data_IF_574399902082
#
_entry.id   IF_574399902082
#
_cell.length_a   1.000
_cell.length_b   1.000
_cell.length_c   1.000
_cell.angle_alpha   90.00
_cell.angle_beta   90.00
_cell.angle_gamma   90.00
#
_symmetry.space_group_name_H-M   'P 1'
#
loop_
_entity.id
_entity.type
_entity.pdbx_description
1 polymer ?
#
# COMPACT_ATOMS: atom_id res chain seq x y z
N UNK A 1 -1.13 -16.85 28.61
CA UNK A 1 -2.30 -16.31 29.03
C UNK A 1 -2.80 -15.05 28.94
N UNK A 2 -3.92 -14.70 28.33
CA UNK A 2 -4.17 -13.65 28.13
C UNK A 2 -5.25 -12.92 28.98
N UNK A 3 -5.05 -11.65 29.63
CA UNK A 3 -5.39 -10.93 30.81
C UNK A 3 -6.81 -11.25 30.97
N UNK A 4 -7.35 -12.22 32.27
CA UNK A 4 -8.69 -11.66 32.16
C UNK A 4 -9.52 -10.45 32.66
N UNK A 5 -10.27 -10.29 31.23
CA UNK A 5 -10.90 -8.95 31.12
C UNK A 5 -10.10 -7.67 29.45
N UNK A 6 -9.29 -8.46 29.35
CA UNK A 6 -8.86 -7.80 27.72
C UNK A 6 -9.97 -7.90 26.93
N UNK A 7 -10.26 -7.26 25.82
CA UNK A 7 -11.11 -7.61 24.52
C UNK A 7 -10.59 -8.71 23.61
N UNK A 8 -11.38 -9.99 23.50
CA UNK A 8 -10.36 -10.98 22.94
C UNK A 8 -10.64 -10.89 21.64
N UNK A 9 -10.79 -9.37 20.97
CA UNK A 9 -11.05 -9.12 19.83
C UNK A 9 -10.07 -8.51 19.42
N UNK A 10 -8.86 -7.75 19.84
CA UNK A 10 -8.55 -6.51 20.18
C UNK A 10 -6.95 -6.50 18.86
N UNK A 11 -6.87 -8.26 18.63
CA UNK A 11 -6.18 -8.26 18.02
C UNK A 11 -6.38 -9.19 16.34
N UNK A 12 -7.30 -9.13 16.60
CA UNK A 12 -8.23 -9.61 15.10
C UNK A 12 -9.31 -8.62 14.37
N UNK A 13 -9.90 -8.34 14.70
CA UNK A 13 -10.61 -6.62 14.61
C UNK A 13 -10.26 -5.60 13.40
N UNK A 14 -9.12 -5.44 14.05
CA UNK A 14 -8.10 -4.61 13.59
C UNK A 14 -7.05 -4.71 12.56
N UNK A 15 -6.92 -6.08 12.53
CA UNK A 15 -5.97 -6.64 11.09
C UNK A 15 -6.79 -6.19 10.27
N UNK A 16 -5.49 -5.23 9.46
CA UNK A 16 -6.23 -4.96 8.10
C UNK A 16 -5.56 -5.85 6.68
N UNK A 17 -6.34 -6.92 6.27
CA UNK A 17 -6.09 -7.89 5.71
C UNK A 17 -5.94 -6.96 4.16
N UNK A 18 -5.13 -6.15 3.55
CA UNK A 18 -4.70 -6.02 2.43
C UNK A 18 -4.37 -6.81 1.15
N UNK A 19 -4.72 -8.57 1.45
CA UNK A 19 -4.86 -9.20 0.79
C UNK A 19 -3.39 -9.40 0.08
N UNK A 20 -1.93 -9.05 0.82
CA UNK A 20 -0.36 -9.50 0.02
C UNK A 20 -0.41 -10.33 1.38
N UNK A 21 0.95 -10.77 0.33
CA UNK A 21 1.37 -11.88 0.53
C UNK A 21 2.76 -11.64 1.53
N UNK A 22 2.92 -10.57 1.85
CA UNK A 22 4.23 -9.87 2.55
C UNK A 22 3.62 -8.38 2.99
N UNK A 23 3.89 -8.13 4.06
CA UNK A 23 3.48 -7.25 4.88
C UNK A 23 4.87 -6.07 4.00
N UNK A 24 4.41 -4.70 3.78
CA UNK A 24 4.94 -3.22 3.21
C UNK A 24 5.52 -2.79 5.03
N UNK A 25 6.88 -3.25 5.08
CA UNK A 25 7.60 -2.92 5.92
C UNK A 25 8.57 -0.91 6.19
N UNK A 26 8.51 -0.68 4.97
CA UNK A 26 9.11 0.10 4.55
C UNK A 26 8.36 1.20 3.49
N UNK A 27 8.77 2.41 3.52
CA UNK A 27 8.30 3.50 3.02
C UNK A 27 9.06 4.37 2.37
N UNK A 28 8.84 5.11 0.95
CA UNK A 28 9.71 6.00 0.50
C UNK A 28 9.02 7.00 -0.10
N UNK A 29 9.78 8.12 0.40
CA UNK A 29 8.99 9.26 0.29
C UNK A 29 9.55 10.11 -1.20
N UNK A 30 8.96 10.32 -1.99
CA UNK A 30 9.74 11.03 -3.19
C UNK A 30 8.93 12.69 -3.34
N UNK A 31 9.89 13.94 -3.63
CA UNK A 31 9.26 15.51 -4.44
C UNK A 31 8.89 15.08 -5.48
N UNK A 32 7.04 15.79 -6.10
CA UNK A 32 7.14 15.37 -7.60
C UNK A 32 6.15 16.81 -7.50
N UNK A 33 6.10 17.29 -9.16
CA UNK A 33 5.19 17.87 -9.38
C UNK A 33 3.58 18.21 -9.09
N UNK A 34 3.11 18.69 -8.50
CA UNK A 34 1.63 18.53 -8.20
C UNK A 34 0.87 18.19 -9.65
N UNK A 35 1.31 18.25 -10.96
CA UNK A 35 0.53 18.08 -11.95
C UNK A 35 0.59 16.44 -12.19
N UNK A 36 1.23 15.93 -11.65
CA UNK A 36 1.74 14.42 -11.83
C UNK A 36 1.32 13.82 -10.88
N UNK A 37 1.14 14.11 -9.59
CA UNK A 37 0.25 13.52 -8.31
C UNK A 37 -1.53 13.94 -8.90
N UNK A 38 -1.62 14.73 -9.69
CA UNK A 38 -3.29 14.61 -10.09
C UNK A 38 -3.47 13.66 -10.54
N UNK A 39 -2.88 13.37 -11.90
CA UNK A 39 -2.60 12.25 -12.98
C UNK A 39 -2.15 11.13 -12.00
N UNK A 40 -1.63 10.58 -11.48
CA UNK A 40 -1.42 9.27 -10.35
C UNK A 40 -3.07 9.18 -9.52
N UNK A 41 -3.43 10.53 -9.36
CA UNK A 41 -5.12 10.19 -8.41
C UNK A 41 -6.17 9.77 -9.44
N UNK A 42 -5.95 10.05 -10.52
CA UNK A 42 -6.74 9.88 -12.01
C UNK A 42 -6.56 8.46 -12.23
N UNK A 43 -5.51 8.33 -12.77
CA UNK A 43 -4.89 6.81 -12.94
C UNK A 43 -5.43 6.00 -12.08
N UNK A 44 -5.48 6.07 -10.77
CA UNK A 44 -5.59 5.16 -9.69
C UNK A 44 -7.23 5.10 -9.55
N UNK A 45 -8.48 5.94 -9.87
CA UNK A 45 -9.66 5.89 -9.84
C UNK A 45 -9.92 5.54 -10.93
N UNK A 46 -9.04 5.14 -11.98
CA UNK A 46 -9.53 4.47 -13.46
C UNK A 46 -9.54 3.10 -13.33
N UNK A 47 -8.39 2.78 -12.61
CA UNK A 47 -8.08 1.73 -12.36
C UNK A 47 -8.06 0.80 -11.28
N UNK A 48 -9.28 1.60 -10.56
CA UNK A 48 -9.65 1.12 -9.04
C UNK A 48 -8.24 0.59 -8.46
N UNK A 49 -7.72 1.39 -7.92
CA UNK A 49 -6.51 0.94 -7.20
C UNK A 49 -5.87 2.19 -6.24
N UNK A 50 -4.84 2.13 -5.67
CA UNK A 50 -4.48 3.01 -4.54
C UNK A 50 -3.09 3.33 -5.21
N UNK A 51 -2.86 5.04 -5.74
CA UNK A 51 -1.77 5.30 -6.09
C UNK A 51 -0.18 4.60 -5.89
N UNK A 52 -0.18 4.46 -4.23
CA UNK A 52 1.14 3.69 -4.29
C UNK A 52 1.23 2.18 -4.38
N UNK A 53 -0.30 1.48 -4.94
CA UNK A 53 -0.12 0.05 -5.96
C UNK A 53 0.30 0.69 -7.29
N UNK A 54 -0.09 1.68 -7.75
CA UNK A 54 0.18 2.00 -9.34
C UNK A 54 1.70 2.27 -8.77
N UNK A 55 2.75 3.15 -8.33
CA UNK A 55 3.78 3.21 -7.92
C UNK A 55 4.65 2.15 -8.10
N UNK A 56 3.92 1.22 -6.80
CA UNK A 56 4.37 -0.37 -6.75
C UNK A 56 4.90 -1.12 -8.18
N UNK A 57 3.94 -0.85 -8.65
CA UNK A 57 3.83 -2.19 -10.02
C UNK A 57 4.79 -1.65 -10.91
N UNK A 58 4.75 -0.24 -11.07
CA UNK A 58 5.34 0.85 -11.94
C UNK A 58 6.81 0.37 -11.83
N UNK A 59 7.56 0.66 -10.47
CA UNK A 59 8.81 0.01 -9.83
C UNK A 59 9.23 -1.32 -9.98
N UNK A 60 8.53 -1.86 -9.66
CA UNK A 60 8.52 -3.73 -10.25
C UNK A 60 8.69 -3.95 -11.66
N UNK A 61 8.09 -3.42 -12.61
CA UNK A 61 8.21 -3.55 -13.94
C UNK A 61 9.53 -2.97 -14.41
N UNK A 62 9.97 -2.03 -13.87
CA UNK A 62 11.02 -0.50 -14.29
C UNK A 62 12.14 -1.59 -13.81
N UNK A 63 12.24 -2.21 -12.60
CA UNK A 63 13.23 -2.81 -11.96
C UNK A 63 13.44 -4.56 -12.56
N UNK A 64 12.66 -4.77 -13.35
CA UNK A 64 12.54 -6.20 -14.00
C UNK A 64 13.38 -6.01 -15.31
N UNK A 65 12.86 -4.80 -15.97
CA UNK A 65 13.45 -4.51 -17.27
C UNK A 65 14.75 -4.10 -17.12
N UNK A 66 15.62 -3.73 -15.87
CA UNK A 66 16.86 -3.32 -15.99
C UNK A 66 17.67 -4.44 -15.74
N UNK A 67 17.01 -5.29 -14.87
CA UNK A 67 18.01 -6.65 -14.74
C UNK A 67 17.56 -7.66 -15.52
#
# INVERSE_FOLDING_TARGET
MARQGGNPDFGTKYKFNYGREKPLTEQVKAVVYPEMKAKLKQLAKEKKCTVPDLIRDALEQYLNTVA
#
